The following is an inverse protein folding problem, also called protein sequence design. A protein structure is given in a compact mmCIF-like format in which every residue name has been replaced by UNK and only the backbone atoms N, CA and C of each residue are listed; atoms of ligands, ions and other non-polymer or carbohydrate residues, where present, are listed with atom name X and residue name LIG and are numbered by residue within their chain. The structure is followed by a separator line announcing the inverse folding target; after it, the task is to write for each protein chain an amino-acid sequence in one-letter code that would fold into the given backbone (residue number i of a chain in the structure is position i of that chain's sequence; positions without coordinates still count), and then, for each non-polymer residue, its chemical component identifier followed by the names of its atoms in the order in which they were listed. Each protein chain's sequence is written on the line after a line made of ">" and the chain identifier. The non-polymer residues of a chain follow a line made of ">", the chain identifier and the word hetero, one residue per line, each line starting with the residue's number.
data_IF_053461011889
#
_entry.id   IF_053461011889
#
_cell.length_a   1.000
_cell.length_b   1.000
_cell.length_c   1.000
_cell.angle_alpha   90.00
_cell.angle_beta   90.00
_cell.angle_gamma   90.00
#
_symmetry.space_group_name_H-M   'P 1'
#
loop_
_entity.id
_entity.type
_entity.pdbx_description
1 polymer ?
#
# COMPACT_ATOMS: atom_id res chain seq x y z
N UNK A 1 -14.17 -10.73 11.27
CA UNK A 1 -15.50 -10.81 10.54
C UNK A 1 -15.60 -9.59 9.63
N UNK A 2 -15.13 -9.84 8.33
CA UNK A 2 -15.88 -8.83 7.71
C UNK A 2 -17.68 -8.29 7.74
N UNK A 3 -17.95 -6.93 7.93
CA UNK A 3 -19.43 -6.86 7.82
C UNK A 3 -19.65 -5.99 6.46
N UNK A 4 -20.81 -6.19 6.28
CA UNK A 4 -21.13 -5.26 5.03
C UNK A 4 -21.90 -4.22 5.37
N UNK A 5 -21.52 -2.88 4.50
CA UNK A 5 -22.21 -1.77 4.58
C UNK A 5 -23.64 -1.90 4.72
N UNK A 6 -24.49 -0.95 5.11
CA UNK A 6 -26.20 -1.07 5.20
C UNK A 6 -26.27 0.01 3.86
N UNK A 7 -27.18 0.32 3.14
CA UNK A 7 -27.51 0.80 2.07
C UNK A 7 -27.54 2.73 2.76
N UNK A 8 -28.03 2.48 3.59
CA UNK A 8 -27.86 4.04 4.29
C UNK A 8 -26.76 4.38 5.05
N UNK A 9 -25.55 3.52 4.78
CA UNK A 9 -24.25 3.90 5.03
C UNK A 9 -23.45 4.08 3.87
N UNK A 10 -23.88 3.72 2.79
CA UNK A 10 -23.55 4.24 1.46
C UNK A 10 -24.12 5.02 1.22
N UNK A 11 -25.45 5.33 1.15
CA UNK A 11 -25.61 6.59 0.68
C UNK A 11 -25.15 7.93 1.49
N UNK A 12 -24.78 8.02 2.07
CA UNK A 12 -23.75 8.91 2.89
C UNK A 12 -22.59 8.70 2.22
N UNK A 13 -22.16 7.95 2.12
CA UNK A 13 -20.45 7.97 1.60
C UNK A 13 -20.97 8.65 -0.62
N UNK A 14 -21.99 8.15 -0.89
CA UNK A 14 -21.86 8.28 -2.38
C UNK A 14 -22.91 9.58 -2.43
N UNK A 15 -23.52 10.44 -1.52
CA UNK A 15 -23.58 11.52 -1.24
C UNK A 15 -22.35 12.82 -1.39
N UNK A 16 -21.73 12.77 -0.45
CA UNK A 16 -20.96 13.61 -0.25
C UNK A 16 -19.54 13.44 -1.12
N UNK A 17 -19.20 12.23 -1.77
CA UNK A 17 -18.60 11.75 -3.24
C UNK A 17 -19.34 12.78 -3.79
N UNK A 18 -20.71 12.42 -4.19
CA UNK A 18 -21.09 13.10 -5.80
C UNK A 18 -21.19 14.90 -5.12
N UNK A 19 -20.86 15.29 -4.16
CA UNK A 19 -20.95 16.52 -3.59
C UNK A 19 -19.20 16.97 -4.05
N UNK A 20 -18.21 16.62 -3.78
CA UNK A 20 -16.44 16.25 -3.60
C UNK A 20 -16.89 16.60 -5.53
N UNK A 21 -17.45 15.68 -6.21
CA UNK A 21 -17.25 15.38 -7.54
C UNK A 21 -17.53 16.71 -8.39
N UNK A 22 -18.56 17.31 -7.93
CA UNK A 22 -19.14 18.69 -8.47
C UNK A 22 -18.35 20.09 -8.71
N UNK A 23 -16.85 19.65 -7.69
CA UNK A 23 -15.86 20.66 -7.61
C UNK A 23 -14.64 19.99 -8.58
N UNK A 24 -14.80 19.34 -8.92
CA UNK A 24 -13.61 18.55 -10.18
C UNK A 24 -12.27 19.19 -9.78
N UNK A 25 -12.11 18.83 -8.79
CA UNK A 25 -10.70 18.62 -7.88
C UNK A 25 -9.45 18.78 -8.18
N UNK A 26 -9.53 17.42 -9.14
CA UNK A 26 -8.44 17.48 -9.94
C UNK A 26 -7.97 18.17 -11.30
N UNK A 27 -8.87 19.60 -11.37
CA UNK A 27 -8.63 20.41 -12.00
C UNK A 27 -7.46 21.67 -11.30
N UNK A 28 -7.56 21.37 -10.21
CA UNK A 28 -6.25 21.93 -9.41
C UNK A 28 -5.03 21.23 -8.96
N UNK A 29 -5.16 20.35 -8.59
CA UNK A 29 -4.31 19.10 -7.70
C UNK A 29 -3.70 18.27 -9.00
N UNK A 30 -2.48 18.25 -8.68
CA UNK A 30 -2.11 16.67 -9.07
C UNK A 30 -1.72 15.83 -8.16
N UNK A 31 -1.33 14.74 -8.60
CA UNK A 31 -1.28 13.73 -7.48
C UNK A 31 -0.42 13.36 -6.82
N UNK A 32 0.08 14.83 -6.63
CA UNK A 32 1.27 14.17 -5.26
C UNK A 32 1.01 15.67 -4.47
N UNK A 33 -0.25 16.19 -4.34
CA UNK A 33 -0.62 17.36 -4.00
C UNK A 33 -1.30 16.72 -3.21
N UNK A 34 -0.64 17.01 -1.61
CA UNK A 34 -1.57 16.33 -0.52
C UNK A 34 -2.30 17.24 0.63
N UNK A 35 -3.14 16.42 0.84
CA UNK A 35 -4.49 17.64 1.98
C UNK A 35 -3.98 16.13 3.17
N UNK A 36 -4.26 17.12 3.76
CA UNK A 36 -3.79 16.20 5.25
C UNK A 36 -4.87 16.50 6.23
N UNK A 37 -6.15 15.71 6.61
CA UNK A 37 -6.98 15.01 7.46
C UNK A 37 -6.89 14.98 8.95
N UNK A 38 -6.31 15.70 10.16
CA UNK A 38 -6.69 15.39 11.73
C UNK A 38 -7.88 15.11 11.85
N UNK A 39 -8.62 13.95 12.13
CA UNK A 39 -9.77 13.60 12.89
C UNK A 39 -9.76 13.69 14.54
N UNK A 40 -10.35 14.25 15.65
CA UNK A 40 -9.69 14.13 16.91
C UNK A 40 -10.29 12.67 17.42
N UNK A 41 -11.03 11.83 16.54
CA UNK A 41 -10.99 10.52 17.42
C UNK A 41 -10.15 9.37 16.39
N UNK A 42 -8.92 9.71 15.76
CA UNK A 42 -7.65 9.57 15.73
C UNK A 42 -6.45 9.65 16.02
N UNK A 43 -5.57 8.51 16.34
CA UNK A 43 -4.21 9.04 16.53
C UNK A 43 -3.55 9.57 15.59
N UNK A 44 -3.34 9.23 14.04
CA UNK A 44 -2.44 9.41 12.89
C UNK A 44 -3.50 10.35 12.04
N UNK A 45 -2.87 11.20 11.32
CA UNK A 45 -3.89 11.64 9.79
C UNK A 45 -4.24 10.82 9.08
N UNK A 46 -5.21 11.39 8.20
CA UNK A 46 -5.60 10.77 6.97
C UNK A 46 -5.02 11.81 5.68
N UNK A 47 -4.00 10.80 4.40
CA UNK A 47 -3.53 11.90 3.38
C UNK A 47 -4.53 11.19 2.29
N UNK A 48 -5.24 12.34 1.51
CA UNK A 48 -5.66 12.53 0.37
C UNK A 48 -5.03 12.69 -0.41
N UNK A 49 -4.94 12.20 -1.89
CA UNK A 49 -4.26 12.14 -2.69
C UNK A 49 -5.52 12.51 -4.10
N UNK A 50 -5.33 13.25 -4.88
CA UNK A 50 -6.52 13.25 -5.97
C UNK A 50 -5.93 13.72 -7.45
N UNK A 51 -6.19 12.32 -8.15
CA UNK A 51 -5.96 11.68 -9.26
C UNK A 51 -6.63 12.19 -10.34
N UNK A 52 -6.13 12.70 -11.35
CA UNK A 52 -6.65 13.14 -13.05
C UNK A 52 -6.83 14.15 -13.70
N UNK A 53 -5.19 15.05 -13.19
CA UNK A 53 -4.90 16.13 -13.94
C UNK A 53 -4.22 15.78 -15.42
N UNK A 54 -4.27 14.35 -15.28
CA UNK A 54 -3.77 13.87 -16.54
C UNK A 54 -4.98 13.32 -17.73
N UNK A 55 -5.94 13.27 -17.01
CA UNK A 55 -7.01 12.90 -17.86
C UNK A 55 -7.23 11.86 -17.82
N UNK A 56 -6.24 10.86 -17.54
CA UNK A 56 -6.48 9.43 -17.89
C UNK A 56 -6.97 8.15 -16.66
N UNK A 57 -7.03 9.02 -15.40
CA UNK A 57 -7.83 7.94 -14.15
C UNK A 57 -7.71 9.21 -13.42
N UNK A 58 -9.35 9.21 -12.81
CA UNK A 58 -9.71 10.20 -11.88
C UNK A 58 -10.14 9.62 -10.92
N UNK A 59 -9.39 9.77 -10.09
CA UNK A 59 -9.81 9.25 -8.35
C UNK A 59 -9.40 9.85 -7.25
N UNK A 60 -9.27 9.42 -6.39
CA UNK A 60 -9.22 9.92 -4.92
C UNK A 60 -8.47 9.29 -3.67
N UNK A 61 -7.36 8.74 -3.89
CA UNK A 61 -6.57 7.30 -2.80
C UNK A 61 -6.77 8.40 -1.18
N UNK A 62 -7.05 7.76 0.13
CA UNK A 62 -6.98 8.22 1.44
C UNK A 62 -5.98 7.39 1.78
N UNK A 63 -4.61 7.54 2.44
CA UNK A 63 -3.97 6.85 2.90
C UNK A 63 -4.14 6.73 4.87
N UNK A 64 -4.78 6.35 5.12
CA UNK A 64 -4.47 6.41 6.89
C UNK A 64 -3.28 6.00 7.32
N UNK A 65 -2.95 7.18 8.60
CA UNK A 65 -1.46 6.98 9.02
C UNK A 65 -0.35 6.98 8.36
N UNK A 66 1.05 6.91 9.13
CA UNK A 66 1.92 7.26 8.95
C UNK A 66 2.57 6.14 7.79
N UNK A 67 2.55 5.21 8.20
CA UNK A 67 2.89 3.43 7.02
C UNK A 67 2.31 3.78 6.12
N UNK A 68 0.61 3.76 5.88
CA UNK A 68 0.22 4.07 4.80
C UNK A 68 0.92 5.27 3.74
N UNK A 69 1.16 6.27 4.00
CA UNK A 69 1.59 7.24 3.10
C UNK A 69 3.26 6.82 2.84
N UNK A 70 3.92 6.54 3.82
CA UNK A 70 5.05 6.16 3.76
C UNK A 70 5.48 5.31 2.35
N UNK A 71 4.57 4.03 2.00
CA UNK A 71 4.15 3.37 1.05
C UNK A 71 3.92 4.23 -0.33
N UNK A 72 3.00 5.02 0.05
CA UNK A 72 2.66 6.11 -1.05
C UNK A 72 4.30 6.57 -1.75
N UNK A 73 4.61 7.34 -0.67
CA UNK A 73 5.71 8.19 -1.16
C UNK A 73 6.74 6.82 -1.92
N UNK A 74 6.87 5.59 -1.34
CA UNK A 74 7.79 4.97 -2.03
C UNK A 74 7.10 4.13 -3.39
N UNK A 75 6.20 4.28 -3.83
CA UNK A 75 5.40 4.30 -4.94
C UNK A 75 5.72 5.63 -6.25
N UNK A 76 5.51 6.88 -5.88
CA UNK A 76 5.94 7.56 -5.87
C UNK A 76 7.67 8.07 -6.15
N UNK A 77 8.62 7.22 -5.59
CA UNK A 77 10.34 7.72 -5.89
C UNK A 77 10.54 6.42 -6.75
N UNK A 78 9.37 5.09 -6.40
CA UNK A 78 10.11 3.96 -7.18
C UNK A 78 10.52 4.78 -8.80
N UNK A 79 11.88 4.43 -9.09
CA UNK A 79 12.33 4.51 -10.35
C UNK A 79 12.44 3.48 -11.30
N UNK A 80 12.81 1.99 -10.85
CA UNK A 80 13.26 0.62 -11.44
C UNK A 80 12.39 -0.45 -10.51
N UNK A 81 11.67 -0.46 -9.80
CA UNK A 81 10.53 -1.21 -8.96
C UNK A 81 9.90 -1.79 -9.96
N UNK A 82 10.12 -3.30 -10.04
CA UNK A 82 8.86 -3.65 -10.96
C UNK A 82 7.18 -3.16 -10.75
N UNK A 83 6.18 -2.50 -11.53
CA UNK A 83 4.98 -2.24 -11.67
C UNK A 83 4.27 -3.72 -10.52
N UNK A 84 4.71 -5.05 -11.03
CA UNK A 84 3.72 -6.12 -10.03
C UNK A 84 4.46 -6.02 -8.80
N UNK A 85 5.47 -5.55 -8.50
CA UNK A 85 6.02 -5.43 -6.95
C UNK A 85 5.74 -4.05 -6.07
N UNK A 86 5.06 -2.95 -6.99
CA UNK A 86 4.64 -1.51 -6.33
C UNK A 86 3.04 -2.11 -5.44
N UNK A 87 2.54 -2.97 -5.60
CA UNK A 87 1.45 -3.55 -5.00
C UNK A 87 1.63 -3.50 -3.44
N UNK A 88 2.82 -3.76 -2.96
CA UNK A 88 3.24 -4.61 -1.62
C UNK A 88 2.83 -2.96 -1.25
N UNK A 89 3.22 -1.72 -1.64
CA UNK A 89 3.26 -0.31 -0.51
C UNK A 89 1.96 0.11 -0.98
N UNK A 90 0.71 -0.68 -1.56
CA UNK A 90 -0.83 -0.07 -1.16
C UNK A 90 -1.41 -0.49 -0.30
N UNK A 91 -1.59 0.51 0.60
CA UNK A 91 -2.73 0.24 1.92
C UNK A 91 -3.10 1.70 1.94
N UNK A 92 -4.88 1.85 1.18
CA UNK A 92 -5.37 2.97 1.04
C UNK A 92 -7.07 2.59 0.69
N UNK A 93 -7.66 3.49 0.98
CA UNK A 93 -9.12 3.53 0.24
C UNK A 93 -9.12 4.53 -0.94
N UNK A 94 -9.54 4.06 -2.24
CA UNK A 94 -9.61 4.72 -3.64
C UNK A 94 -10.96 4.60 -3.93
N UNK A 95 -11.30 6.12 -3.83
CA UNK A 95 -12.72 6.25 -4.89
C UNK A 95 -12.83 6.40 -6.03
N UNK A 96 -12.89 5.89 -7.33
CA UNK A 96 -12.58 6.16 -8.74
C UNK A 96 -13.86 6.71 -9.35
N UNK A 97 -13.75 7.44 -10.27
CA UNK A 97 -14.68 7.78 -11.26
C UNK A 97 -14.05 7.48 -12.35
N UNK A 98 -14.66 6.23 -12.98
CA UNK A 98 -14.50 5.73 -14.16
C UNK A 98 -15.73 5.11 -15.18
N UNK A 99 -15.67 3.99 -15.75
CA UNK A 99 -16.38 3.52 -16.66
C UNK A 99 -17.50 2.46 -16.26
N UNK A 100 -18.26 2.00 -16.64
CA UNK A 100 -19.53 0.90 -16.15
C UNK A 100 -18.91 -0.29 -16.20
N UNK A 101 -18.08 -0.77 -17.09
CA UNK A 101 -17.59 -2.04 -17.33
C UNK A 101 -16.25 -2.65 -15.87
N UNK A 102 -15.95 -1.20 -15.51
CA UNK A 102 -14.45 -1.75 -13.84
C UNK A 102 -15.25 -1.58 -12.48
N UNK A 103 -16.79 -1.83 -12.35
CA UNK A 103 -17.55 -2.54 -11.73
C UNK A 103 -17.99 -3.71 -11.51
N UNK A 104 -17.74 -4.39 -9.79
CA UNK A 104 -18.30 -5.77 -9.99
C UNK A 104 -19.78 -5.48 -9.68
N UNK A 105 -20.36 -6.52 -10.14
CA UNK A 105 -21.67 -7.04 -9.62
C UNK A 105 -22.11 -6.50 -8.53
N UNK A 106 -21.47 -6.77 -7.49
CA UNK A 106 -21.92 -6.39 -6.34
C UNK A 106 -21.86 -5.10 -6.16
N UNK A 107 -20.69 -3.94 -6.69
CA UNK A 107 -21.08 -2.53 -6.90
C UNK A 107 -21.58 -1.61 -7.76
N UNK A 108 -22.29 -2.74 -8.85
CA UNK A 108 -23.43 -2.16 -9.29
C UNK A 108 -24.99 -2.61 -9.04
N UNK A 109 -24.72 -3.44 -7.95
CA UNK A 109 -26.41 -3.62 -7.17
C UNK A 109 -26.23 -2.56 -5.93
N UNK A 110 -25.21 -2.02 -5.10
CA UNK A 110 -25.25 -0.81 -4.69
C UNK A 110 -25.73 0.14 -5.24
N UNK A 111 -25.14 0.56 -6.09
CA UNK A 111 -25.40 1.64 -7.09
C UNK A 111 -26.77 2.04 -7.70
N UNK A 112 -27.66 0.30 -7.75
CA UNK A 112 -28.90 0.70 -8.36
C UNK A 112 -29.92 0.59 -7.27
N UNK A 113 -29.34 -0.05 -5.80
CA UNK A 113 -30.50 -0.05 -4.77
C UNK A 113 -30.37 1.37 -4.04
N UNK A 114 -29.51 2.45 -4.23
CA UNK A 114 -29.41 3.73 -3.76
C UNK A 114 -30.47 4.35 -5.33
N UNK A 115 -30.56 4.59 -5.82
CA UNK A 115 -31.23 4.29 -6.88
C UNK A 115 -30.37 5.74 -7.78
N UNK A 116 -28.81 5.26 -7.65
CA UNK A 116 -28.26 6.17 -8.91
C UNK A 116 -28.21 6.01 -9.81
N UNK A 117 -27.86 6.85 -10.94
CA UNK A 117 -27.55 7.14 -12.14
C UNK A 117 -27.08 7.40 -13.18
N UNK A 118 -26.03 6.24 -13.63
CA UNK A 118 -24.50 7.61 -14.25
C UNK A 118 -24.51 6.98 -15.55
N UNK A 119 -24.07 8.13 -16.23
CA UNK A 119 -23.82 8.27 -17.81
C UNK A 119 -22.78 8.65 -18.52
N UNK A 120 -22.19 8.34 -19.21
CA UNK A 120 -21.26 8.58 -20.19
C UNK A 120 -19.66 7.92 -19.29
N UNK A 121 -18.76 8.28 -20.28
CA UNK A 121 -17.17 7.89 -19.45
C UNK A 121 -16.78 8.67 -17.93
N UNK A 122 -16.34 7.77 -17.18
CA UNK A 122 -15.43 8.28 -16.35
C UNK A 122 -16.53 8.74 -15.29
N UNK A 123 -18.04 8.30 -15.39
CA UNK A 123 -19.08 8.89 -14.56
C UNK A 123 -19.01 7.59 -13.16
N UNK A 124 -18.98 6.79 -12.87
CA UNK A 124 -19.29 5.58 -12.46
C UNK A 124 -18.56 5.80 -11.08
N UNK A 125 -19.24 5.64 -10.07
CA UNK A 125 -18.54 5.91 -9.06
C UNK A 125 -18.07 4.50 -7.86
N UNK A 126 -17.25 3.97 -8.13
CA UNK A 126 -17.33 2.92 -7.24
C UNK A 126 -15.58 3.18 -6.39
N UNK A 127 -15.74 2.49 -5.47
CA UNK A 127 -14.49 2.53 -4.37
C UNK A 127 -13.79 0.98 -4.51
N UNK A 128 -12.36 0.74 -3.87
CA UNK A 128 -11.18 -0.08 -3.54
C UNK A 128 -10.75 0.02 -2.48
N UNK A 129 -10.30 -0.84 -1.35
CA UNK A 129 -9.77 -1.17 -0.28
C UNK A 129 -8.63 -1.56 -0.84
N UNK A 130 -7.90 -1.25 -0.43
CA UNK A 130 -6.06 -1.72 -0.83
C UNK A 130 -5.57 -2.10 0.43
N UNK A 131 -5.69 -3.52 1.03
CA UNK A 131 -4.52 -3.42 2.37
C UNK A 131 -3.49 -4.37 1.81
N UNK A 132 -2.55 -4.19 2.55
CA UNK A 132 -1.17 -5.23 1.97
C UNK A 132 -1.62 -6.88 1.88
N UNK A 133 -0.69 -7.55 1.26
CA UNK A 133 -1.61 -9.18 0.72
C UNK A 133 -3.07 -9.41 0.84
N UNK A 134 -3.41 -8.37 0.55
CA UNK A 134 -5.22 -9.04 0.02
C UNK A 134 -4.81 -8.57 -1.87
N UNK A 135 -6.08 -9.25 -2.03
CA UNK A 135 -6.60 -8.62 -3.82
C UNK A 135 -7.27 -7.34 -3.40
N UNK A 136 -7.26 -6.51 -4.09
CA UNK A 136 -8.14 -5.34 -4.04
C UNK A 136 -9.44 -5.37 -4.07
N UNK A 137 -10.37 -4.63 -3.37
CA UNK A 137 -12.01 -5.39 -3.19
C UNK A 137 -12.41 -4.50 -2.58
N UNK A 138 -13.63 -4.75 -2.45
CA UNK A 138 -14.77 -3.41 -1.92
C UNK A 138 -14.97 -3.37 -0.82
N UNK A 139 -15.24 -1.80 0.01
CA UNK A 139 -14.93 -1.52 1.19
C UNK A 139 -16.37 -2.25 2.01
N UNK A 140 -15.75 -2.49 3.38
CA UNK A 140 -16.45 -3.22 4.25
C UNK A 140 -16.94 -2.24 5.17
N UNK A 141 -18.23 -2.60 6.09
CA UNK A 141 -18.65 -1.11 7.00
C UNK A 141 -18.30 -0.44 7.37
N UNK A 142 -16.68 -0.33 8.13
CA UNK A 142 -15.91 0.45 8.88
C UNK A 142 -15.32 0.84 8.05
N UNK A 143 -14.97 0.78 6.95
CA UNK A 143 -14.28 1.85 5.71
C UNK A 143 -15.14 2.11 5.11
N UNK A 144 -16.43 1.78 4.80
CA UNK A 144 -17.56 2.93 4.60
C UNK A 144 -17.41 4.20 5.32
N UNK A 145 -17.70 3.67 6.80
CA UNK A 145 -18.00 4.85 7.50
C UNK A 145 -16.80 5.67 7.79
N UNK A 146 -15.74 5.25 8.23
CA UNK A 146 -14.28 6.36 8.08
C UNK A 146 -13.85 7.01 6.44
N UNK A 147 -14.85 6.38 5.63
CA UNK A 147 -14.19 7.27 4.31
C UNK A 147 -15.11 8.37 4.23
N UNK A 148 -16.77 8.21 4.54
CA UNK A 148 -17.77 8.63 4.88
C UNK A 148 -16.93 9.92 5.44
N UNK A 149 -16.04 9.75 6.80
CA UNK A 149 -16.25 10.74 7.63
C UNK A 149 -15.15 11.93 6.87
N UNK A 150 -14.06 10.95 6.43
CA UNK A 150 -13.03 11.49 5.96
C UNK A 150 -13.45 12.63 4.64
N UNK A 151 -14.18 12.25 3.96
CA UNK A 151 -14.50 12.65 2.66
C UNK A 151 -15.60 14.20 2.72
N UNK A 152 -16.07 14.08 4.39
CA UNK A 152 -16.95 15.23 4.65
C UNK A 152 -16.36 15.85 4.50
N UNK A 153 -14.54 16.09 5.29
CA UNK A 153 -13.46 16.97 6.03
C UNK A 153 -12.79 17.51 4.71
N UNK A 154 -12.95 16.36 3.48
CA UNK A 154 -11.85 16.35 2.49
C UNK A 154 -12.82 17.92 1.61
N UNK A 155 -14.01 17.41 1.29
CA UNK A 155 -15.27 18.08 0.54
C UNK A 155 -14.88 19.49 1.48
N UNK A 156 -14.95 19.91 2.68
CA UNK A 156 -14.89 21.25 3.38
C UNK A 156 -13.23 21.83 2.63
N UNK A 157 -12.75 20.83 2.64
CA UNK A 157 -11.06 21.49 2.29
C UNK A 157 -10.70 22.25 1.09
N UNK A 158 -11.80 20.91 0.49
CA UNK A 158 -11.50 21.76 -1.11
C UNK A 158 -12.42 22.71 -1.15
N UNK A 159 -13.82 22.90 -0.66
CA UNK A 159 -14.37 24.39 -0.66
C UNK A 159 -13.55 25.65 -0.22
N UNK A 160 -12.65 24.73 0.48
CA UNK A 160 -11.82 26.42 1.23
C UNK A 160 -10.53 26.47 0.16
N UNK A 161 -10.05 25.75 -0.45
CA UNK A 161 -9.14 26.25 -1.77
C UNK A 161 -9.88 26.63 -3.14
N UNK A 162 -10.82 25.93 -3.21
CA UNK A 162 -11.28 26.57 -4.64
C UNK A 162 -12.73 27.32 -4.82
N UNK A 163 -13.15 27.63 -3.46
CA UNK A 163 -14.19 28.57 -3.27
C UNK A 163 -13.59 29.96 -2.84
N UNK A 164 -13.33 29.72 -1.25
CA UNK A 164 -12.88 30.50 -0.89
C UNK A 164 -11.22 31.16 -1.20
N UNK A 165 -10.70 30.71 -2.19
CA UNK A 165 -9.01 30.96 -2.68
C UNK A 165 -7.78 31.06 -1.65
N UNK A 166 -8.46 29.77 -0.79
CA UNK A 166 -6.83 29.37 0.23
C UNK A 166 -6.25 28.61 -0.76
N UNK A 167 -4.97 29.46 -0.87
CA UNK A 167 -3.52 29.37 -1.84
C UNK A 167 -2.66 28.30 -0.60
N UNK A 168 -2.04 27.14 -1.13
CA UNK A 168 -1.20 26.09 -0.72
C UNK A 168 -0.06 26.48 -1.62
N UNK A 169 1.21 26.05 -1.24
CA UNK A 169 2.37 25.71 -1.92
C UNK A 169 3.34 24.49 -1.66
N UNK A 170 2.39 23.95 -2.55
CA UNK A 170 2.52 22.48 -2.59
C UNK A 170 4.26 22.03 -3.18
N UNK A 171 4.49 22.99 -4.15
CA UNK A 171 5.66 23.14 -4.34
C UNK A 171 7.21 22.97 -3.74
N UNK A 172 6.63 23.79 -2.40
CA UNK A 172 7.77 23.73 -1.24
C UNK A 172 7.41 22.51 -0.02
N UNK A 173 6.36 21.74 -0.61
CA UNK A 173 6.78 20.65 0.25
C UNK A 173 4.94 20.60 1.21
N UNK A 174 4.58 21.90 1.11
CA UNK A 174 2.98 22.09 2.09
C UNK A 174 1.90 20.98 1.63
N UNK A 175 1.24 21.40 2.60
CA UNK A 175 -0.53 20.35 2.64
C UNK A 175 -1.19 21.20 3.03
N UNK A 176 -2.62 21.00 2.15
CA UNK A 176 -3.77 21.81 3.11
C UNK A 176 -4.50 20.59 4.31
N UNK A 177 -3.96 21.15 5.69
CA UNK A 177 -4.34 21.05 6.45
C UNK A 177 -6.09 20.61 7.17
N UNK A 178 -7.03 20.32 7.61
CA UNK A 178 -7.86 20.26 7.93
C UNK A 178 -8.28 19.60 9.54
N UNK A 179 -8.06 19.94 10.60
CA UNK A 179 -8.31 19.98 12.04
C UNK A 179 -9.55 20.32 12.38
N UNK A 180 -9.73 19.92 13.73
CA UNK A 180 -10.94 20.26 14.51
C UNK A 180 -9.69 21.01 15.86
N UNK A 181 -10.00 22.32 15.64
CA UNK A 181 -9.51 22.92 17.03
C UNK A 181 -10.56 22.79 18.28
N UNK A 182 -10.34 22.29 19.56
CA UNK A 182 -10.59 21.99 20.51
C UNK A 182 -10.99 23.10 21.31
N UNK A 183 -10.07 24.03 21.48
CA UNK A 183 -9.76 25.91 22.08
C UNK A 183 -10.60 26.43 21.65
N UNK A 184 -10.82 26.60 20.21
CA UNK A 184 -11.74 27.31 19.40
C UNK A 184 -12.96 27.05 18.93
N UNK A 185 -13.11 25.25 19.38
CA UNK A 185 -14.67 25.24 18.94
C UNK A 185 -14.76 24.97 17.47
N UNK A 186 -14.04 24.94 16.45
CA UNK A 186 -13.95 25.18 15.26
C UNK A 186 -13.26 24.50 14.20
N UNK A 187 -13.53 23.79 13.19
CA UNK A 187 -12.93 23.13 12.04
C UNK A 187 -12.26 24.24 10.93
N UNK A 188 -10.50 24.32 11.16
CA UNK A 188 -9.56 25.07 10.60
C UNK A 188 -9.64 24.26 9.42
N UNK A 189 -9.46 25.14 8.08
CA UNK A 189 -8.68 24.90 7.23
C UNK A 189 -7.03 26.01 6.94
N UNK A 190 -6.04 25.38 6.93
CA UNK A 190 -4.44 26.17 6.72
C UNK A 190 -3.38 25.43 5.85
N UNK A 191 -2.27 26.06 5.36
CA UNK A 191 -1.78 25.80 4.93
C UNK A 191 -0.21 25.09 5.86
N UNK A 192 0.63 23.99 5.99
CA UNK A 192 1.66 23.76 6.79
C UNK A 192 2.37 23.06 5.75
N UNK A 193 3.82 22.62 6.37
CA UNK A 193 4.72 21.84 6.14
C UNK A 193 3.92 20.46 6.11
N UNK A 194 4.36 19.50 5.23
CA UNK A 194 3.79 18.07 5.34
C UNK A 194 4.79 17.51 6.57
N UNK A 195 4.26 16.96 7.43
CA UNK A 195 5.07 16.35 8.70
C UNK A 195 4.87 14.54 8.59
N UNK A 196 5.41 14.18 8.14
CA UNK A 196 5.66 12.43 8.25
C UNK A 196 6.88 12.26 9.09
N UNK A 197 6.81 11.64 10.16
CA UNK A 197 7.95 11.03 10.64
C UNK A 197 8.95 10.10 9.71
N UNK A 198 10.14 10.14 10.43
CA UNK A 198 10.72 9.20 9.66
C UNK A 198 10.65 7.83 10.44
N UNK A 199 10.32 6.72 9.10
CA UNK A 199 9.87 5.31 9.41
C UNK A 199 10.93 4.55 10.84
N UNK A 200 10.77 3.93 11.30
CA UNK A 200 11.50 3.94 13.00
C UNK A 200 12.44 2.29 11.70
N UNK A 201 13.52 2.34 12.24
CA UNK A 201 14.26 1.26 11.72
C UNK A 201 13.55 -0.29 12.82
N UNK A 202 13.18 -1.36 12.33
CA UNK A 202 12.56 -2.61 12.85
C UNK A 202 14.01 -3.57 12.99
N UNK A 203 14.59 -3.88 13.56
CA UNK A 203 15.70 -4.55 13.67
C UNK A 203 15.02 -5.89 14.57
N UNK A 204 14.77 -6.82 14.22
CA UNK A 204 15.36 -8.03 14.84
C UNK A 204 16.07 -8.78 15.12
N UNK A 205 16.07 -9.03 16.34
CA UNK A 205 17.26 -9.68 17.52
C UNK A 205 16.98 -10.96 17.36
N UNK A 206 17.83 -11.77 16.56
CA UNK A 206 17.83 -13.51 16.60
C UNK A 206 18.83 -13.62 18.40
N UNK A 207 17.97 -14.11 19.25
CA UNK A 207 18.86 -14.76 20.17
C UNK A 207 19.31 -15.76 20.49
N UNK A 208 19.29 -16.81 19.42
CA UNK A 208 19.61 -18.09 20.04
C UNK A 208 20.93 -18.37 18.95
N UNK A 209 21.82 -18.08 20.21
CA UNK A 209 23.18 -18.33 19.96
C UNK A 209 23.56 -19.91 19.15
N UNK A 210 23.20 -21.06 19.72
CA UNK A 210 23.63 -22.07 19.37
C UNK A 210 23.14 -22.23 17.29
N UNK A 211 21.93 -22.11 17.33
CA UNK A 211 21.15 -21.55 16.02
C UNK A 211 22.66 -20.83 15.00
N UNK A 212 22.40 -19.67 16.13
CA UNK A 212 24.08 -18.63 15.02
C UNK A 212 25.29 -19.50 14.52
N UNK A 213 25.75 -20.15 15.60
CA UNK A 213 26.79 -20.85 15.50
C UNK A 213 26.65 -21.88 14.32
N UNK A 214 25.82 -23.08 14.59
CA UNK A 214 25.25 -23.76 13.47
C UNK A 214 25.14 -23.13 11.82
N UNK A 215 24.36 -22.06 11.78
CA UNK A 215 24.59 -21.27 10.70
C UNK A 215 26.43 -20.49 9.90
N UNK A 216 26.83 -20.50 11.08
CA UNK A 216 28.36 -19.55 11.43
C UNK A 216 29.13 -21.37 10.29
N UNK A 217 28.93 -22.50 10.78
CA UNK A 217 29.67 -23.65 10.34
C UNK A 217 29.40 -23.41 8.65
N UNK A 218 27.98 -23.37 8.32
CA UNK A 218 27.91 -23.56 6.67
C UNK A 218 28.65 -23.07 6.05
N UNK A 219 29.32 -23.57 4.83
CA UNK A 219 30.09 -23.30 3.87
C UNK A 219 29.32 -22.11 3.19
N UNK A 220 30.07 -21.20 2.89
CA UNK A 220 30.21 -20.06 1.96
C UNK A 220 29.44 -20.50 -0.07
N UNK A 221 28.60 -19.44 -0.08
CA UNK A 221 28.44 -19.69 -1.43
C UNK A 221 29.33 -19.04 -2.54
N UNK A 222 29.22 -19.96 -3.39
CA UNK A 222 29.97 -18.81 -4.42
C UNK A 222 29.51 -17.53 -4.89
N UNK A 223 28.38 -17.40 -5.31
CA UNK A 223 28.03 -16.51 -5.69
C UNK A 223 26.83 -15.84 -4.31
N UNK A 224 26.29 -14.54 -4.57
CA UNK A 224 25.19 -13.60 -4.27
C UNK A 224 24.10 -14.09 -4.21
N UNK A 225 23.26 -14.17 -3.45
CA UNK A 225 21.34 -14.45 -3.71
C UNK A 225 21.10 -13.22 -3.72
N UNK A 226 20.08 -13.39 -4.07
CA UNK A 226 19.04 -12.13 -4.42
C UNK A 226 17.83 -12.88 -2.93
N UNK A 227 17.04 -11.90 -2.42
CA UNK A 227 16.44 -12.42 -1.26
C UNK A 227 14.96 -11.12 -1.30
N UNK A 228 14.04 -11.95 -1.98
CA UNK A 228 12.13 -10.79 -1.56
C UNK A 228 11.12 -11.83 -1.62
N UNK A 229 10.29 -11.10 -1.52
CA UNK A 229 9.19 -11.56 -2.35
C UNK A 229 8.09 -11.01 -2.78
N UNK A 230 7.00 -11.66 -3.99
CA UNK A 230 6.43 -11.84 -5.08
C UNK A 230 5.75 -12.15 -5.27
N UNK A 231 4.81 -10.69 -5.47
CA UNK A 231 3.02 -11.36 -5.87
C UNK A 231 2.87 -12.45 -7.22
N UNK A 232 2.21 -13.22 -6.85
CA UNK A 232 1.72 -14.32 -8.24
C UNK A 232 0.08 -13.24 -8.71
N UNK A 233 0.24 -13.10 -9.96
CA UNK A 233 -0.30 -12.47 -10.58
C UNK A 233 -1.62 -13.44 -10.96
N UNK A 234 -2.65 -13.32 -9.30
CA UNK A 234 -3.64 -14.33 -9.41
C UNK A 234 -4.34 -14.00 -8.14
N UNK A 235 -5.44 -13.70 -8.52
CA UNK A 235 -6.83 -13.75 -7.41
C UNK A 235 -7.35 -15.10 -6.74
N UNK A 236 -7.28 -15.32 -5.69
CA UNK A 236 -7.64 -16.11 -5.22
C UNK A 236 -9.13 -16.29 -4.22
N UNK A 237 -9.85 -16.99 -4.19
CA UNK A 237 -11.52 -16.73 -3.57
C UNK A 237 -11.16 -17.57 -2.50
N UNK A 238 -10.91 -17.78 -1.57
CA UNK A 238 -11.03 -19.26 -0.34
C UNK A 238 -12.16 -18.77 0.72
N UNK A 239 -12.93 -19.85 1.15
CA UNK A 239 -13.95 -18.73 2.17
C UNK A 239 -13.79 -19.20 3.52
N UNK A 240 -12.00 -18.99 3.65
CA UNK A 240 -11.14 -19.75 5.27
C UNK A 240 -10.82 -17.75 4.72
N UNK A 241 -10.79 -17.03 3.87
CA UNK A 241 -10.77 -15.40 3.76
C UNK A 241 -11.54 -14.78 3.72
N UNK A 242 -11.87 -13.25 4.67
CA UNK A 242 -12.62 -12.55 4.53
C UNK A 242 -13.00 -11.76 3.05
N UNK A 243 -11.78 -11.66 2.57
CA UNK A 243 -11.64 -10.60 1.32
C UNK A 243 -11.02 -11.76 -0.05
N UNK A 244 -10.91 -11.93 -1.25
CA UNK A 244 -9.54 -12.69 -2.07
C UNK A 244 -7.84 -11.76 -1.61
N UNK A 245 -7.75 -13.00 -1.50
CA UNK A 245 -5.94 -13.07 -1.80
C UNK A 245 -5.78 -12.85 -2.83
N UNK A 246 -4.39 -12.29 -2.80
CA UNK A 246 -3.36 -12.51 -4.09
C UNK A 246 -1.93 -12.99 -3.46
N UNK A 247 -1.88 -14.61 -3.69
CA UNK A 247 -0.87 -15.65 -3.29
C UNK A 247 0.48 -14.48 -3.22
N UNK A 248 1.76 -14.63 -2.33
CA UNK A 248 2.91 -14.33 -2.27
C UNK A 248 3.85 -15.23 -2.15
N UNK A 249 5.06 -15.28 -3.19
CA UNK A 249 5.92 -15.82 -2.53
C UNK A 249 6.86 -15.39 -2.10
N UNK A 250 7.48 -16.21 -1.16
CA UNK A 250 9.42 -15.55 -0.73
C UNK A 250 10.27 -16.67 -1.69
N UNK A 251 10.83 -16.01 -1.57
CA UNK A 251 12.11 -16.46 -3.03
C UNK A 251 13.39 -15.99 -2.67
N UNK A 252 14.89 -17.09 -2.65
CA UNK A 252 15.66 -16.90 -2.35
C UNK A 252 16.24 -17.04 -4.36
N UNK A 253 17.29 -16.56 -4.79
CA UNK A 253 17.48 -16.92 -5.78
C UNK A 253 19.28 -16.53 -6.23
N UNK A 254 19.94 -16.94 -6.89
CA UNK A 254 21.59 -17.15 -7.05
C UNK A 254 21.40 -15.85 -8.64
N UNK A 255 22.20 -14.55 -7.62
CA UNK A 255 22.23 -13.47 -8.34
C UNK A 255 23.08 -13.50 -9.61
N UNK A 256 23.59 -14.61 -9.89
CA UNK A 256 24.32 -14.90 -11.60
C UNK A 256 23.79 -15.64 -12.27
N UNK A 257 23.19 -16.66 -11.99
CA UNK A 257 22.72 -17.87 -12.45
C UNK A 257 21.40 -17.33 -13.25
N UNK A 258 20.52 -16.79 -12.33
CA UNK A 258 18.99 -16.64 -12.12
C UNK A 258 18.29 -18.23 -11.88
N UNK A 259 18.78 -19.29 -10.96
CA UNK A 259 18.38 -20.51 -10.55
C UNK A 259 17.70 -19.88 -8.98
N UNK A 260 16.47 -20.00 -9.12
CA UNK A 260 15.65 -20.21 -7.87
C UNK A 260 16.28 -21.56 -6.93
N UNK A 261 16.64 -21.01 -5.73
CA UNK A 261 17.75 -22.10 -4.45
C UNK A 261 16.87 -22.41 -3.90
N UNK A 262 15.84 -21.62 -3.14
CA UNK A 262 14.63 -21.75 -2.40
C UNK A 262 13.53 -20.73 -2.59
N UNK A 263 11.98 -21.31 -2.40
CA UNK A 263 10.91 -20.54 -2.41
C UNK A 263 9.74 -21.46 -1.60
N UNK A 264 8.93 -20.61 -1.28
CA UNK A 264 7.43 -21.26 -0.65
C UNK A 264 6.69 -19.90 -0.58
N UNK A 265 4.63 -20.61 -0.32
CA UNK A 265 4.32 -19.23 -0.57
C UNK A 265 3.84 -19.30 0.61
N UNK A 266 3.69 -17.88 0.93
CA UNK A 266 3.16 -17.04 2.31
C UNK A 266 1.46 -16.97 2.25
N UNK A 267 0.82 -16.83 3.10
CA UNK A 267 -0.58 -16.85 3.13
C UNK A 267 -0.26 -15.29 4.04
N UNK A 268 -1.97 -14.67 3.57
CA UNK A 268 -2.12 -13.71 4.24
C UNK A 268 -1.72 -13.65 6.03
N UNK A 269 -2.62 -14.86 6.52
CA UNK A 269 -2.22 -15.05 8.12
C UNK A 269 -1.05 -15.40 8.76
N UNK A 270 -0.33 -15.65 7.71
CA UNK A 270 0.69 -16.03 7.91
C UNK A 270 1.96 -15.21 8.81
N UNK A 271 2.88 -15.39 10.25
CA UNK A 271 3.70 -14.32 10.57
C UNK A 271 4.46 -13.79 9.82
N UNK A 272 4.60 -12.99 8.47
CA UNK A 272 5.50 -12.51 7.46
C UNK A 272 7.04 -12.44 8.33
N UNK A 273 7.28 -12.04 9.31
CA UNK A 273 8.91 -11.59 10.02
C UNK A 273 9.10 -12.79 10.56
N UNK A 274 8.57 -14.03 11.06
CA UNK A 274 8.44 -15.21 11.84
C UNK A 274 9.27 -16.00 10.10
N UNK A 275 7.98 -16.42 9.46
CA UNK A 275 8.47 -16.76 8.00
C UNK A 275 9.88 -16.41 7.61
N UNK A 276 9.97 -14.90 6.80
CA UNK A 276 11.23 -14.16 6.67
C UNK A 276 12.23 -15.03 6.86
N UNK A 277 12.67 -14.71 8.19
CA UNK A 277 13.84 -15.14 8.95
C UNK A 277 13.79 -16.58 9.03
N UNK A 278 12.79 -17.43 9.30
CA UNK A 278 13.17 -19.22 9.19
C UNK A 278 13.20 -19.31 7.29
N UNK A 279 12.59 -18.70 6.92
CA UNK A 279 13.11 -19.39 5.37
C UNK A 279 14.18 -18.83 4.94
N UNK A 280 15.50 -17.80 5.53
CA UNK A 280 16.07 -17.87 4.99
C UNK A 280 17.26 -18.44 5.94
N UNK A 281 16.91 -19.12 7.33
CA UNK A 281 17.89 -19.81 8.19
C UNK A 281 17.79 -21.14 7.69
N UNK A 282 16.70 -21.70 7.09
CA UNK A 282 16.25 -22.93 6.35
C UNK A 282 17.32 -22.95 5.20
N UNK A 283 17.23 -21.78 4.38
CA UNK A 283 18.15 -21.71 3.04
C UNK A 283 19.30 -21.76 3.36
N UNK A 284 20.07 -21.01 4.52
CA UNK A 284 21.25 -21.14 5.13
C UNK A 284 21.69 -22.74 5.36
N UNK A 285 21.42 -23.07 6.16
CA UNK A 285 21.02 -24.65 6.82
C UNK A 285 21.45 -25.88 5.43
N UNK A 286 20.65 -25.31 4.74
CA UNK A 286 19.93 -25.97 3.31
C UNK A 286 21.82 -26.36 2.53
N UNK A 287 21.52 -24.46 1.70
CA UNK A 287 22.37 -24.51 0.75
C UNK A 287 23.78 -23.86 1.05
N UNK A 288 23.91 -23.60 1.96
CA UNK A 288 24.88 -22.73 2.80
C UNK A 288 24.90 -21.27 2.45
N UNK A 289 25.79 -20.30 3.51
CA UNK A 289 25.76 -19.23 3.83
C UNK A 289 26.33 -18.29 2.24
N UNK A 290 25.63 -17.02 2.09
CA UNK A 290 25.82 -16.22 1.55
C UNK A 290 26.89 -15.04 1.83
N UNK A 291 27.91 -14.74 1.03
CA UNK A 291 28.74 -13.92 1.31
C UNK A 291 27.84 -12.26 1.24
N UNK A 292 26.97 -12.42 0.22
CA UNK A 292 26.16 -10.72 0.12
C UNK A 292 24.62 -11.10 -0.10
N UNK A 293 23.74 -10.92 -0.30
CA UNK A 293 22.60 -10.43 -0.32
C UNK A 293 21.84 -9.48 -0.69
N UNK A 294 21.10 -9.37 -1.65
CA UNK A 294 20.76 -8.17 -2.74
C UNK A 294 18.47 -8.29 -2.09
N UNK A 295 18.24 -7.38 -1.31
CA UNK A 295 17.26 -7.29 -0.83
C UNK A 295 16.49 -5.66 -1.82
N UNK A 296 14.61 -6.32 -1.96
CA UNK A 296 14.46 -4.84 -2.56
C UNK A 296 14.77 -3.35 -1.96
N UNK A 297 14.02 -3.46 -0.76
CA UNK A 297 13.98 -2.53 0.10
C UNK A 297 14.37 -2.11 1.68
N UNK A 298 14.19 -1.28 2.26
CA UNK A 298 15.16 -1.36 3.83
C UNK A 298 14.18 -1.97 4.91
N UNK A 299 12.74 -2.52 4.26
CA UNK A 299 11.80 -3.35 5.38
C UNK A 299 12.40 -4.47 5.06
N UNK A 300 12.77 -5.51 3.85
CA UNK A 300 13.82 -6.44 4.12
C UNK A 300 15.14 -6.73 5.01
N UNK A 301 15.87 -5.43 4.26
CA UNK A 301 17.10 -4.83 4.92
C UNK A 301 16.68 -5.09 6.33
N UNK A 302 16.07 -4.57 7.30
CA UNK A 302 15.92 -4.40 8.56
C UNK A 302 15.41 -5.53 9.41
N UNK A 303 14.54 -6.72 9.13
CA UNK A 303 14.50 -7.82 8.88
C UNK A 303 15.72 -8.88 9.28
N UNK A 304 16.61 -8.77 8.08
CA UNK A 304 17.79 -9.59 7.94
C UNK A 304 19.29 -8.75 9.09
N UNK A 305 19.03 -7.53 9.11
CA UNK A 305 20.13 -7.21 9.36
C UNK A 305 21.22 -7.80 10.67
N UNK A 306 20.31 -7.82 11.80
CA UNK A 306 21.08 -8.60 13.23
C UNK A 306 21.71 -9.86 12.65
N UNK A 307 20.78 -11.13 11.81
CA UNK A 307 21.32 -11.75 11.65
C UNK A 307 22.63 -12.18 10.87
N UNK A 308 22.64 -11.25 9.34
CA UNK A 308 23.60 -10.90 8.80
C UNK A 308 24.53 -10.67 8.89
N UNK A 309 24.62 -9.69 9.81
CA UNK A 309 25.67 -9.03 10.79
C UNK A 309 26.54 -10.33 11.82
N UNK A 310 25.31 -10.83 12.56
CA UNK A 310 26.09 -12.11 13.28
C UNK A 310 27.02 -13.03 12.62
N UNK A 311 26.62 -13.36 11.30
CA UNK A 311 26.70 -14.10 10.54
C UNK A 311 28.05 -14.05 9.28
N UNK A 312 28.53 -12.65 9.30
CA UNK A 312 28.95 -11.77 8.30
C UNK A 312 28.72 -11.81 7.05
N UNK A 313 27.66 -11.53 7.07
CA UNK A 313 26.77 -11.42 5.33
C UNK A 313 26.76 -9.74 5.19
N UNK A 314 26.79 -9.58 3.98
CA UNK A 314 26.61 -8.23 3.57
C UNK A 314 25.03 -8.22 3.13
N UNK A 315 24.64 -7.39 3.46
CA UNK A 315 23.26 -6.91 3.31
C UNK A 315 23.20 -5.29 1.74
N UNK A 316 22.72 -5.45 0.73
CA UNK A 316 22.84 -4.53 0.11
C UNK A 316 20.71 -4.10 -0.57
N UNK A 317 20.74 -3.09 -0.42
CA UNK A 317 19.05 -2.82 -1.37
C UNK A 317 19.52 -2.22 -2.35
N UNK A 318 19.04 -2.90 -3.48
CA UNK A 318 18.46 -2.96 -4.86
C UNK A 318 17.23 -2.71 -5.45
N UNK A 319 16.80 -1.84 -6.08
CA UNK A 319 15.06 -2.01 -6.72
C UNK A 319 14.89 -3.03 -7.62
N UNK A 320 16.24 -2.91 -8.27
CA UNK A 320 16.10 -3.99 -9.32
C UNK A 320 16.92 -5.55 -8.80
N UNK A 321 16.18 -6.70 -8.80
CA UNK A 321 16.57 -7.93 -8.37
C UNK A 321 16.47 -8.83 -9.65
N UNK A 322 17.34 -8.19 -10.15
CA UNK A 322 17.21 -9.22 -11.87
C UNK A 322 16.81 -10.83 -12.09
N UNK A 323 17.16 -11.80 -10.94
CA UNK A 323 16.56 -13.15 -10.92
C UNK A 323 15.20 -13.38 -10.54
N UNK A 324 15.16 -12.65 -9.34
CA UNK A 324 13.74 -12.78 -9.22
C UNK A 324 12.69 -12.29 -10.13
N UNK A 325 12.88 -10.97 -10.31
CA UNK A 325 12.26 -10.13 -11.41
C UNK A 325 11.99 -11.20 -12.77
N UNK A 326 13.07 -11.63 -13.60
CA UNK A 326 12.76 -12.53 -14.50
C UNK A 326 12.04 -13.47 -14.00
N UNK A 327 12.03 -14.15 -12.99
CA UNK A 327 11.29 -15.69 -12.83
C UNK A 327 9.40 -14.72 -12.40
N UNK A 328 9.01 -13.83 -11.78
CA UNK A 328 8.05 -13.48 -10.96
C UNK A 328 7.62 -13.18 -12.90
N UNK A 329 7.93 -12.24 -13.62
CA UNK A 329 7.72 -11.94 -15.16
C UNK A 329 7.23 -13.47 -16.19
N UNK A 330 7.61 -14.67 -15.61
CA UNK A 330 7.72 -15.75 -16.95
C UNK A 330 6.62 -16.17 -16.00
N UNK A 331 5.78 -15.99 -14.83
CA UNK A 331 4.66 -16.33 -14.05
C UNK A 331 3.39 -15.83 -14.47
N UNK A 332 3.28 -14.46 -14.32
CA UNK A 332 2.84 -13.58 -14.86
C UNK A 332 2.28 -13.60 -16.20
N UNK A 333 3.09 -13.88 -17.15
CA UNK A 333 2.94 -14.32 -19.10
C UNK A 333 2.46 -15.50 -18.97
N UNK A 334 2.28 -16.69 -18.14
CA UNK A 334 1.61 -17.70 -18.51
C UNK A 334 0.19 -18.18 -18.10
N UNK A 335 -0.51 -17.25 -17.27
CA UNK A 335 -2.09 -16.49 -17.11
C UNK A 335 -2.09 -15.88 -17.86
#
# INVERSE_FOLDING_TARGET
>A
MRNEASIEQWNKLYEVTINIKKLEPWNYLWDIDIITIILPEYEEPFYCSVMGKNGQCFAISVYKGFEAIHGFFKVVDAKNIPPFQLMRYQDNLTCYFGDREELSSKELKVIKDLGLKFRGRNQWIYYRSFKPNYAPYMLDQDEVIELTYVFQNLFMSLKAMIENNLKINFEEGNSLYRMYDKEQDLWLNFEGPMQIPNRGSMTIVLEDELLIENIKKQKYLKNAVEFDTVFINSVVEDKKFERPIMPKLIVIADSKTGILLHYNVMLPEDDEIQQILDFFIDFILDKGRPKTIYVRDEYMQDLLSDLCKKINTKILISEELPSIDTFAESIIRQL
#
